data_IF_301488214676
#
_entry.id   IF_301488214676
#
_cell.length_a   1.000
_cell.length_b   1.000
_cell.length_c   1.000
_cell.angle_alpha   90.00
_cell.angle_beta   90.00
_cell.angle_gamma   90.00
#
_symmetry.space_group_name_H-M   'P 1'
#
loop_
_entity.id
_entity.type
_entity.pdbx_description
1 polymer ?
#
# COMPACT_ATOMS: atom_id res chain seq x y z
N UNK A 1 -5.39 1.97 -5.16
CA UNK A 1 -4.55 1.38 -5.05
C UNK A 1 -3.58 1.24 -3.42
N UNK A 2 -4.47 0.66 -2.58
CA UNK A 2 -4.51 0.95 -1.47
C UNK A 2 -5.24 2.27 -1.06
N UNK A 3 -5.07 2.79 0.44
CA UNK A 3 -6.20 3.81 0.96
C UNK A 3 -7.22 3.57 1.05
N UNK A 4 -8.26 2.95 1.04
CA UNK A 4 -9.39 3.14 1.21
C UNK A 4 -10.32 3.47 2.74
N UNK A 5 -9.51 2.94 3.55
CA UNK A 5 -9.77 3.96 5.20
C UNK A 5 -9.41 5.19 5.01
N UNK A 6 -9.64 5.82 6.91
CA UNK A 6 -9.34 6.93 7.11
C UNK A 6 -9.88 8.38 6.38
N UNK A 7 -9.50 8.94 6.98
CA UNK A 7 -10.15 10.70 6.82
C UNK A 7 -11.50 10.81 6.36
N UNK A 8 -12.39 9.87 5.51
CA UNK A 8 -13.48 9.84 5.45
C UNK A 8 -14.73 9.52 6.25
N UNK A 9 -15.41 9.99 5.81
CA UNK A 9 -16.88 9.33 6.65
C UNK A 9 -17.37 7.92 6.75
N UNK A 10 -17.34 7.71 5.64
CA UNK A 10 -17.45 5.89 5.11
C UNK A 10 -16.68 5.36 4.68
N UNK A 11 -15.38 5.16 5.24
CA UNK A 11 -14.29 3.94 5.48
C UNK A 11 -15.06 2.64 5.80
N UNK A 12 -15.86 2.43 6.49
CA UNK A 12 -16.57 1.18 6.28
C UNK A 12 -17.16 0.90 5.19
N UNK A 13 -18.05 1.81 4.77
CA UNK A 13 -19.11 1.57 3.55
C UNK A 13 -17.91 1.14 2.15
N UNK A 14 -17.48 2.13 1.77
CA UNK A 14 -15.63 1.68 1.19
C UNK A 14 -15.54 0.67 1.19
N UNK A 15 -14.81 0.09 2.31
CA UNK A 15 -14.13 -0.98 1.79
C UNK A 15 -14.77 -1.87 2.52
N UNK A 16 -16.02 -2.23 3.06
CA UNK A 16 -16.92 -3.19 2.85
C UNK A 16 -17.59 -3.66 1.44
N UNK A 17 -17.92 -2.27 0.50
CA UNK A 17 -18.15 -2.45 -0.73
C UNK A 17 -17.24 -2.81 -1.87
N UNK A 18 -15.85 -2.65 -1.04
CA UNK A 18 -14.60 -3.12 -2.08
C UNK A 18 -14.56 -4.78 -1.97
N UNK A 19 -14.59 -4.87 -0.87
CA UNK A 19 -14.66 -6.34 -0.31
C UNK A 19 -15.88 -7.45 -1.16
N UNK A 20 -17.10 -6.52 -1.07
CA UNK A 20 -17.63 -7.47 -1.79
C UNK A 20 -17.79 -7.67 -3.02
N UNK A 21 -17.43 -6.96 -3.63
CA UNK A 21 -17.04 -6.57 -5.19
C UNK A 21 -15.60 -7.62 -5.55
N UNK A 22 -14.71 -8.08 -4.53
CA UNK A 22 -13.42 -8.42 -4.86
C UNK A 22 -14.11 -10.03 -4.69
N UNK A 23 -14.86 -10.75 -3.67
CA UNK A 23 -15.58 -11.72 -3.35
C UNK A 23 -16.12 -12.08 -4.62
N UNK A 24 -17.10 -11.44 -5.32
CA UNK A 24 -18.42 -10.98 -6.18
C UNK A 24 -17.42 -11.09 -7.61
N UNK A 25 -16.55 -10.44 -7.82
CA UNK A 25 -15.39 -10.65 -9.00
C UNK A 25 -14.17 -10.81 -8.76
N UNK A 26 -13.51 -12.01 -8.15
CA UNK A 26 -12.09 -11.84 -7.66
C UNK A 26 -10.89 -12.20 -9.24
N UNK A 27 -11.46 -12.32 -10.03
CA UNK A 27 -10.68 -12.35 -11.11
C UNK A 27 -10.64 -11.02 -11.66
N UNK A 28 -11.22 -10.03 -11.76
CA UNK A 28 -11.46 -8.78 -12.54
C UNK A 28 -11.58 -7.50 -11.50
N UNK A 29 -10.97 -7.21 -9.91
CA UNK A 29 -10.77 -6.89 -9.24
C UNK A 29 -9.97 -6.90 -8.08
N UNK A 30 -8.16 -6.39 -8.41
CA UNK A 30 -7.42 -6.25 -7.48
C UNK A 30 -7.08 -5.22 -6.28
N UNK A 31 -7.33 -5.82 -4.99
CA UNK A 31 -7.73 -4.91 -3.75
C UNK A 31 -5.80 -5.08 -3.67
N UNK A 32 -4.88 -3.43 -3.69
CA UNK A 32 -3.43 -3.39 -2.62
C UNK A 32 -3.51 -2.62 -1.68
N UNK A 33 -2.68 -2.68 -0.54
CA UNK A 33 -3.20 -2.55 0.55
C UNK A 33 -1.97 -0.67 0.47
N UNK A 34 -2.63 -0.07 0.91
CA UNK A 34 -1.88 1.05 1.12
C UNK A 34 -1.46 1.61 2.53
N UNK A 35 -0.42 2.93 2.75
CA UNK A 35 -0.32 2.75 4.40
C UNK A 35 -1.55 3.07 5.49
N UNK A 36 -2.10 3.22 5.02
CA UNK A 36 -4.03 3.56 5.63
C UNK A 36 -4.53 2.29 6.54
N UNK A 37 -4.28 1.21 5.39
CA UNK A 37 -4.62 -0.43 5.60
C UNK A 37 -3.57 -0.99 7.09
N UNK A 38 -3.50 -0.07 8.04
CA UNK A 38 -2.30 -0.75 8.94
C UNK A 38 -3.29 -0.45 10.61
N UNK A 39 -3.03 -1.08 11.40
CA UNK A 39 -3.51 -0.84 12.71
C UNK A 39 -3.05 0.23 13.30
N UNK A 40 -1.60 0.44 13.24
CA UNK A 40 -1.44 2.34 13.56
C UNK A 40 -1.88 3.17 13.30
N UNK A 41 -1.95 3.12 11.78
CA UNK A 41 -2.46 4.56 11.11
C UNK A 41 -4.34 4.46 11.52
N UNK A 42 -4.88 3.22 11.34
CA UNK A 42 -6.65 3.32 11.73
C UNK A 42 -6.54 4.24 12.66
N UNK A 43 -5.61 3.69 14.04
CA UNK A 43 -6.28 4.23 14.98
C UNK A 43 -5.82 5.85 15.88
N UNK A 44 -5.44 6.31 14.83
CA UNK A 44 -5.72 7.71 14.70
C UNK A 44 -6.30 8.60 13.83
N UNK A 45 -6.12 8.34 12.30
CA UNK A 45 -6.50 8.72 11.38
C UNK A 45 -8.13 8.93 11.37
N UNK A 46 -8.66 8.22 11.88
CA UNK A 46 -10.53 8.21 12.27
C UNK A 46 -11.34 7.06 11.50
N UNK A 47 -10.60 5.47 11.28
CA UNK A 47 -11.32 4.37 10.85
C UNK A 47 -11.83 3.74 12.07
N UNK A 48 -10.85 3.68 13.40
CA UNK A 48 -10.61 2.97 14.19
C UNK A 48 -11.98 3.73 15.05
N UNK A 49 -12.48 5.27 15.14
CA UNK A 49 -12.81 5.86 15.84
C UNK A 49 -14.81 5.80 14.69
N UNK A 50 -14.58 5.54 13.56
CA UNK A 50 -15.52 5.38 12.84
C UNK A 50 -16.43 4.33 13.25
N UNK A 51 -15.52 3.04 13.72
CA UNK A 51 -16.34 1.59 13.62
C UNK A 51 -17.32 2.07 14.80
N UNK A 52 -16.34 2.41 15.82
CA UNK A 52 -16.84 2.19 17.31
C UNK A 52 -17.90 3.36 17.13
N UNK A 53 -18.25 4.23 16.30
CA UNK A 53 -19.18 5.12 16.63
C UNK A 53 -20.75 4.04 15.62
N UNK A 54 -20.43 3.71 14.49
CA UNK A 54 -21.10 2.84 14.06
C UNK A 54 -21.43 1.24 14.76
N UNK A 55 -20.73 0.61 15.40
CA UNK A 55 -21.06 -0.33 15.72
C UNK A 55 -20.91 -0.65 17.43
N UNK A 56 -20.55 0.04 18.01
CA UNK A 56 -20.46 0.48 19.33
C UNK A 56 -19.15 -0.59 20.14
N UNK A 57 -18.32 -1.27 19.20
CA UNK A 57 -17.16 -2.31 20.13
C UNK A 57 -16.14 -2.00 18.54
N UNK A 58 -15.08 -2.38 18.95
CA UNK A 58 -13.90 -2.41 18.63
C UNK A 58 -13.54 -4.01 17.62
N UNK A 59 -14.86 -5.45 17.44
CA UNK A 59 -14.13 -6.11 17.00
C UNK A 59 -14.61 -6.16 15.35
N UNK A 60 -15.50 -4.86 14.61
CA UNK A 60 -15.27 -4.79 12.97
C UNK A 60 -14.05 -4.66 12.76
N UNK A 61 -13.14 -3.51 13.73
CA UNK A 61 -11.43 -3.14 13.40
C UNK A 61 -10.64 -3.96 13.39
N UNK A 62 -10.95 -4.84 14.38
CA UNK A 62 -10.09 -6.11 14.26
C UNK A 62 -10.27 -7.19 12.95
N UNK A 63 -11.84 -7.12 12.81
CA UNK A 63 -11.40 -7.93 11.73
C UNK A 63 -11.19 -7.33 10.09
N UNK A 64 -11.10 -6.22 10.02
CA UNK A 64 -10.52 -5.21 9.01
C UNK A 64 -9.33 -5.12 8.96
N UNK A 65 -8.50 -5.10 10.03
CA UNK A 65 -7.47 -4.48 10.06
C UNK A 65 -7.12 -6.39 9.85
N UNK A 66 -7.28 -7.76 10.63
CA UNK A 66 -6.85 -8.64 10.17
C UNK A 66 -7.05 -9.04 8.70
N UNK A 67 -7.90 -8.68 7.72
CA UNK A 67 -8.21 -8.76 6.61
C UNK A 67 -6.93 -7.69 5.88
N UNK A 68 -6.36 -6.60 6.71
CA UNK A 68 -5.35 -5.81 5.97
C UNK A 68 -4.36 -6.96 5.29
N UNK A 69 -4.24 -7.33 6.43
CA UNK A 69 -2.90 -8.07 6.23
C UNK A 69 -2.52 -9.42 5.10
N UNK A 70 -4.06 -9.68 4.94
CA UNK A 70 -3.62 -10.18 3.30
C UNK A 70 -3.83 -9.69 2.30
N UNK A 71 -3.63 -8.03 1.99
CA UNK A 71 -3.87 -7.31 1.12
C UNK A 71 -2.43 -7.83 0.02
N UNK A 72 -2.54 -7.56 -1.09
CA UNK A 72 -1.58 -7.81 -1.87
C UNK A 72 -0.85 -6.33 -1.83
N UNK A 73 0.57 -6.46 -1.92
CA UNK A 73 1.45 -5.27 -1.61
C UNK A 73 2.12 -4.43 -2.95
N UNK A 74 1.68 -5.34 -4.07
CA UNK A 74 2.21 -4.58 -5.48
C UNK A 74 0.78 -5.74 -6.69
N UNK A 75 1.04 -5.11 -7.67
CA UNK A 75 0.62 -6.27 -8.47
C UNK A 75 1.48 -5.62 -10.20
N UNK A 76 1.53 -6.83 -11.26
CA UNK A 76 2.17 -6.89 -11.91
C UNK A 76 1.25 -6.52 -13.45
N UNK A 77 1.03 -5.84 -13.93
CA UNK A 77 -0.48 -5.88 -14.99
C UNK A 77 0.72 -6.35 -16.58
N UNK A 78 0.31 -7.25 -17.29
CA UNK A 78 0.58 -7.63 -18.13
C UNK A 78 2.19 -8.05 -18.82
N UNK A 79 3.26 -7.96 -17.53
CA UNK A 79 4.34 -8.26 -17.26
C UNK A 79 5.04 -6.98 -17.07
N UNK A 80 4.23 -5.75 -17.76
CA UNK A 80 5.29 -4.55 -18.10
C UNK A 80 4.85 -3.05 -17.25
N UNK A 81 3.53 -3.16 -16.35
CA UNK A 81 3.15 -2.23 -15.26
C UNK A 81 3.01 -2.54 -14.17
N UNK A 82 4.19 -1.86 -13.35
CA UNK A 82 3.78 -2.53 -11.60
C UNK A 82 3.54 -1.37 -11.30
N UNK A 83 2.37 -1.87 -10.25
CA UNK A 83 1.55 -0.87 -9.60
C UNK A 83 1.89 -1.30 -8.03
N UNK A 84 2.08 -0.53 -7.13
CA UNK A 84 2.14 -0.24 -5.95
C UNK A 84 1.69 1.12 -4.91
N UNK A 85 1.49 1.02 -3.61
CA UNK A 85 0.81 2.06 -3.26
C UNK A 85 1.83 3.40 -3.23
N UNK A 86 2.80 3.36 -2.58
CA UNK A 86 3.92 4.27 -2.31
C UNK A 86 4.73 4.41 -3.29
N UNK A 87 5.90 3.51 -3.16
CA UNK A 87 6.83 3.94 -4.10
C UNK A 87 8.17 2.46 -4.16
N UNK A 88 9.39 3.34 -4.67
CA UNK A 88 10.49 2.56 -4.75
C UNK A 88 11.12 2.57 -3.46
N UNK A 89 11.86 0.64 -2.82
CA UNK A 89 12.92 0.65 -1.79
C UNK A 89 14.18 0.75 -2.54
N UNK A 90 14.88 1.23 -1.70
CA UNK A 90 17.00 0.70 -2.12
C UNK A 90 17.03 -0.48 -2.02
N UNK A 91 15.89 -1.18 -1.09
CA UNK A 91 16.33 -2.71 -1.03
C UNK A 91 16.00 -3.63 -1.73
N UNK A 92 15.51 -2.95 -2.45
CA UNK A 92 14.21 -3.65 -3.32
C UNK A 92 14.86 -3.19 -5.16
N UNK A 93 15.65 -4.13 -5.77
CA UNK A 93 15.79 -3.71 -6.75
C UNK A 93 15.54 -4.67 -8.31
N UNK A 94 14.69 -5.95 -7.70
CA UNK A 94 13.78 -6.73 -8.88
C UNK A 94 12.30 -6.95 -8.16
N UNK A 95 11.63 -7.31 -9.13
CA UNK A 95 9.93 -7.77 -8.66
C UNK A 95 10.23 -9.02 -7.87
N UNK A 96 11.36 -9.79 -8.04
CA UNK A 96 11.19 -11.30 -7.16
C UNK A 96 11.20 -10.92 -5.83
N UNK A 97 12.01 -9.75 -5.46
CA UNK A 97 12.31 -9.25 -4.40
C UNK A 97 11.12 -8.82 -3.53
N UNK A 98 10.45 -8.37 -4.02
CA UNK A 98 8.94 -7.85 -3.88
C UNK A 98 7.99 -9.31 -3.45
N UNK A 99 7.82 -10.58 -4.45
CA UNK A 99 7.22 -11.73 -4.39
C UNK A 99 7.76 -12.44 -3.04
N UNK A 100 8.95 -12.48 -2.24
CA UNK A 100 9.21 -13.11 -1.26
C UNK A 100 8.95 -12.46 0.39
N UNK A 101 8.67 -10.99 -0.05
CA UNK A 101 8.32 -10.61 1.13
C UNK A 101 6.96 -10.92 2.10
N UNK A 102 7.36 -11.36 3.43
CA UNK A 102 6.03 -11.71 4.16
C UNK A 102 5.26 -10.45 4.52
N UNK A 103 4.27 -10.57 3.85
CA UNK A 103 2.84 -9.59 4.00
C UNK A 103 1.98 -9.74 4.97
N UNK A 104 2.05 -10.81 5.36
CA UNK A 104 0.92 -11.41 6.36
C UNK A 104 1.06 -10.91 7.56
N UNK A 105 1.31 -9.59 7.86
CA UNK A 105 1.57 -9.28 9.74
C UNK A 105 1.53 -7.58 8.88
N UNK A 106 1.66 -6.91 10.36
CA UNK A 106 1.69 -5.20 10.31
C UNK A 106 2.88 -4.74 9.47
N UNK A 107 2.44 -3.63 8.90
CA UNK A 107 3.66 -2.85 7.69
C UNK A 107 4.65 -2.51 9.50
N UNK A 108 5.48 -2.82 8.82
CA UNK A 108 6.87 -2.78 9.64
C UNK A 108 7.22 -0.93 9.68
N UNK A 109 7.61 -0.23 10.31
CA UNK A 109 8.53 1.14 10.58
C UNK A 109 9.60 1.40 9.72
N UNK A 110 10.66 -0.01 8.95
CA UNK A 110 11.65 0.28 8.02
C UNK A 110 11.44 -0.71 7.12
N UNK A 111 12.26 -1.12 6.34
CA UNK A 111 12.75 -1.54 5.20
C UNK A 111 11.92 -1.64 4.12
N UNK A 112 12.15 -2.91 3.23
CA UNK A 112 11.60 -3.50 2.02
C UNK A 112 9.76 -2.88 1.65
N UNK A 113 8.90 -3.73 2.99
CA UNK A 113 7.75 -3.55 3.15
C UNK A 113 6.84 -2.26 3.31
N UNK A 114 7.68 -1.45 4.02
CA UNK A 114 7.01 0.10 4.67
C UNK A 114 7.56 0.65 3.55
N UNK A 115 8.61 0.75 2.95
CA UNK A 115 9.04 1.51 1.89
C UNK A 115 8.05 1.39 0.53
N UNK A 116 7.42 0.33 -0.02
CA UNK A 116 6.40 0.34 -0.75
C UNK A 116 5.40 0.52 -0.11
N UNK A 117 5.08 0.97 0.88
CA UNK A 117 3.71 1.96 1.31
C UNK A 117 4.14 3.23 1.27
N UNK A 118 5.53 3.83 1.74
CA UNK A 118 5.08 5.02 2.30
C UNK A 118 6.47 5.81 1.22
N UNK A 119 7.27 5.10 0.11
CA UNK A 119 8.16 6.18 -0.16
C UNK A 119 7.46 6.86 -1.31
N UNK A 120 7.63 8.13 -1.75
CA UNK A 120 7.29 9.08 -2.87
C UNK A 120 7.92 9.42 -4.06
N UNK A 121 7.54 9.92 -5.44
CA UNK A 121 8.56 10.18 -6.20
C UNK A 121 8.79 11.66 -5.86
N UNK A 122 10.24 12.51 -6.27
CA UNK A 122 10.62 13.45 -6.15
C UNK A 122 11.84 13.84 -6.78
N UNK A 123 11.54 15.47 -7.20
CA UNK A 123 12.80 16.03 -7.91
C UNK A 123 14.02 16.31 -7.89
N UNK A 124 14.39 14.79 -7.16
CA UNK A 124 16.21 14.35 -7.18
C UNK A 124 16.71 13.51 -7.73
N UNK A 125 18.02 13.41 -7.96
CA UNK A 125 18.62 12.40 -8.70
C UNK A 125 18.63 11.06 -8.08
N UNK A 126 18.98 10.90 -6.86
CA UNK A 126 18.73 9.29 -6.44
C UNK A 126 17.80 9.51 -4.93
N UNK A 127 18.49 9.05 -4.16
CA UNK A 127 17.40 8.47 -2.84
C UNK A 127 17.46 9.33 -1.54
N UNK A 128 16.12 9.98 -1.26
CA UNK A 128 16.83 10.71 0.29
C UNK A 128 15.45 10.30 0.69
N UNK A 129 15.90 10.73 2.51
CA UNK A 129 15.27 10.29 3.37
C UNK A 129 13.64 11.00 3.27
N UNK A 130 12.62 10.33 3.80
CA UNK A 130 11.10 10.81 3.88
C UNK A 130 11.06 11.75 4.61
N UNK A 131 10.67 13.01 4.29
CA UNK A 131 10.18 13.69 5.59
C UNK A 131 9.01 13.23 6.66
N UNK A 132 8.58 11.94 5.57
CA UNK A 132 7.34 11.85 6.45
C UNK A 132 7.67 11.00 7.94
N UNK A 133 8.93 10.45 7.50
CA UNK A 133 9.86 9.64 8.77
C UNK A 133 9.28 7.98 8.58
N UNK A 134 8.87 7.71 7.60
CA UNK A 134 8.86 6.25 7.13
C UNK A 134 9.21 6.62 5.31
N UNK A 135 9.35 5.71 4.80
CA UNK A 135 10.33 5.35 3.16
C UNK A 135 11.21 6.57 3.03
N UNK A 136 11.44 6.24 1.64
CA UNK A 136 12.01 6.96 1.15
C UNK A 136 11.79 8.02 0.28
N UNK A 137 12.32 8.81 -0.19
CA UNK A 137 12.22 9.64 -1.56
C UNK A 137 13.00 9.10 -2.46
N UNK A 138 12.29 9.19 -3.82
CA UNK A 138 13.23 8.77 -5.01
C UNK A 138 13.30 9.47 -6.38
N UNK A 139 14.44 9.51 -7.07
CA UNK A 139 14.58 10.09 -8.60
C UNK A 139 14.13 9.51 -9.46
N UNK A 140 14.53 10.49 -10.00
CA UNK A 140 14.19 9.53 -11.98
C UNK A 140 15.28 8.59 -12.64
N UNK A 141 16.31 8.63 -12.10
CA UNK A 141 17.58 7.54 -12.44
C UNK A 141 17.01 6.65 -11.67
N UNK A 142 16.36 6.61 -10.37
CA UNK A 142 15.87 5.17 -9.76
C UNK A 142 15.07 4.66 -10.51
N UNK A 143 13.99 5.29 -10.58
CA UNK A 143 12.31 4.72 -11.42
C UNK A 143 13.33 4.19 -12.77
N UNK A 144 14.01 4.92 -13.53
CA UNK A 144 14.85 5.08 -14.81
C UNK A 144 15.73 3.50 -14.49
N UNK A 145 16.38 3.02 -14.20
CA UNK A 145 17.29 1.57 -13.74
C UNK A 145 16.01 0.79 -13.14
N UNK A 146 15.39 0.82 -12.26
CA UNK A 146 14.26 -0.24 -11.67
C UNK A 146 13.54 -0.60 -12.94
N UNK A 147 12.96 0.07 -13.59
CA UNK A 147 12.29 0.17 -15.07
C UNK A 147 13.22 -0.98 -16.06
N UNK A 148 14.56 -0.39 -16.10
CA UNK A 148 15.41 -1.51 -17.03
C UNK A 148 15.32 -2.53 -16.89
N UNK A 149 15.75 -2.66 -15.16
CA UNK A 149 16.32 -4.22 -15.04
C UNK A 149 15.06 -5.21 -14.37
N UNK A 150 13.95 -4.58 -14.34
CA UNK A 150 12.91 -5.54 -14.57
C UNK A 150 12.03 -5.36 -15.74
N UNK A 151 12.26 -4.87 -16.99
CA UNK A 151 11.66 -4.79 -18.40
C UNK A 151 10.26 -4.14 -18.25
N UNK A 152 10.28 -3.34 -17.68
CA UNK A 152 9.19 -2.70 -16.95
C UNK A 152 8.60 -0.88 -17.92
N UNK A 153 7.44 -0.72 -18.44
CA UNK A 153 7.16 -0.09 -19.25
C UNK A 153 7.01 1.55 -18.33
N UNK A 154 6.29 1.20 -16.96
CA UNK A 154 5.78 2.11 -15.90
C UNK A 154 5.60 1.41 -14.97
N UNK A 155 5.87 2.30 -13.89
CA UNK A 155 5.41 2.20 -12.09
C UNK A 155 4.12 3.00 -11.84
N UNK A 156 2.83 2.87 -11.70
CA UNK A 156 1.78 3.18 -10.92
C UNK A 156 1.82 3.36 -10.01
N UNK A 157 1.06 4.29 -9.25
CA UNK A 157 1.22 4.66 -7.77
C UNK A 157 -0.10 5.64 -7.10
N UNK A 158 -0.09 5.92 -6.22
CA UNK A 158 -1.70 6.64 -5.53
C UNK A 158 -1.05 7.50 -4.57
N UNK A 159 -0.02 7.35 -3.18
CA UNK A 159 0.03 7.63 -1.96
C UNK A 159 0.03 9.24 -1.90
N UNK A 160 0.18 10.07 -3.17
CA UNK A 160 0.17 11.94 -3.15
C UNK A 160 -0.77 11.87 -4.43
#
# INVERSE_FOLDING_TARGET
MGDFVDRGYNSVETFELLLALKLKYPANITLLRGNHESRQVTSVYGFYDEILRKYGNANPWKYCTDVFDYLGIAALVEGKLLCIHGGLSPDVKTIDQIRVIQRCKEIPHEGPFCDLMWSDPEDIDTWAMSPRGAGWLFGSKVTKEFNRINDLSLICRAHQ
#
